data_IF_222519254320
#
_entry.id   IF_222519254320
#
_cell.length_a   1.000
_cell.length_b   1.000
_cell.length_c   1.000
_cell.angle_alpha   90.00
_cell.angle_beta   90.00
_cell.angle_gamma   90.00
#
_symmetry.space_group_name_H-M   'P 1'
#
loop_
_entity.id
_entity.type
_entity.pdbx_description
1 polymer ?
#
# COMPACT_ATOMS: atom_id res chain seq x y z
N UNK A 1 12.80 18.37 -3.54
CA UNK A 1 11.14 17.82 -4.27
C UNK A 1 10.50 19.47 -4.37
N UNK A 2 9.86 19.07 -5.76
CA UNK A 2 8.96 20.50 -5.42
C UNK A 2 7.86 20.18 -5.00
N UNK A 3 6.76 21.20 -4.77
CA UNK A 3 5.39 21.23 -4.27
C UNK A 3 4.43 19.97 -4.96
N UNK A 4 4.50 19.91 -6.58
CA UNK A 4 3.53 19.31 -7.47
C UNK A 4 3.82 17.86 -7.85
N UNK A 5 5.65 17.75 -7.39
CA UNK A 5 6.14 16.23 -7.22
C UNK A 5 4.97 15.19 -5.75
N UNK A 6 5.28 16.31 -5.07
CA UNK A 6 4.92 15.70 -3.89
C UNK A 6 3.51 15.27 -3.65
N UNK A 7 2.53 16.48 -4.69
CA UNK A 7 1.26 15.83 -4.70
C UNK A 7 0.71 15.11 -5.46
N UNK A 8 1.44 14.91 -6.54
CA UNK A 8 1.47 13.46 -7.55
C UNK A 8 1.88 12.63 -6.48
N UNK A 9 2.95 12.22 -5.80
CA UNK A 9 3.53 11.11 -5.07
C UNK A 9 1.87 10.63 -3.78
N UNK A 10 1.55 11.57 -3.19
CA UNK A 10 0.45 11.94 -2.19
C UNK A 10 -0.95 10.70 -3.14
N UNK A 11 -1.37 11.55 -4.28
CA UNK A 11 -2.22 11.04 -5.20
C UNK A 11 -2.35 9.50 -5.34
N UNK A 12 -1.06 9.35 -6.11
CA UNK A 12 -0.79 7.92 -6.33
C UNK A 12 -0.79 6.82 -5.60
N UNK A 13 0.04 7.79 -4.35
CA UNK A 13 0.28 6.31 -2.54
C UNK A 13 -1.21 6.12 -2.43
N UNK A 14 -2.28 7.20 -2.73
CA UNK A 14 -3.38 7.12 -1.94
C UNK A 14 -4.36 5.90 -2.66
N UNK A 15 -4.02 6.00 -3.90
CA UNK A 15 -4.90 5.34 -4.64
C UNK A 15 -4.18 3.56 -4.46
N UNK A 16 -2.91 3.57 -4.98
CA UNK A 16 -2.59 2.04 -4.81
C UNK A 16 -2.75 2.08 -3.23
N UNK A 17 -2.92 2.57 -1.89
CA UNK A 17 -3.51 1.93 -0.73
C UNK A 17 -4.81 1.73 -0.66
N UNK A 18 -5.67 2.41 -1.51
CA UNK A 18 -6.75 2.10 -1.59
C UNK A 18 -7.18 0.53 -2.11
N UNK A 19 -6.54 0.23 -3.50
CA UNK A 19 -6.37 -1.27 -3.85
C UNK A 19 -6.01 -2.22 -2.64
N UNK A 20 -4.74 -2.24 -1.83
CA UNK A 20 -4.33 -2.53 -1.13
C UNK A 20 -5.08 -2.89 0.27
N UNK A 21 -5.56 -1.93 0.39
CA UNK A 21 -7.32 -2.26 1.44
C UNK A 21 -8.18 -3.00 1.14
N UNK A 22 -8.60 -3.32 0.04
CA UNK A 22 -9.71 -4.19 -0.79
C UNK A 22 -9.48 -5.39 -1.08
N UNK A 23 -9.45 -6.39 0.14
CA UNK A 23 -9.01 -7.72 0.16
C UNK A 23 -10.28 -8.51 -1.14
N UNK A 24 -11.01 -7.69 -0.91
CA UNK A 24 -12.12 -8.47 -2.07
C UNK A 24 -11.85 -8.13 -3.34
N UNK A 25 -11.43 -6.44 -3.81
CA UNK A 25 -10.88 -6.47 -5.15
C UNK A 25 -9.68 -7.62 -5.44
N UNK A 26 -8.95 -7.11 -4.58
CA UNK A 26 -7.57 -8.41 -4.62
C UNK A 26 -7.82 -9.63 -4.91
N UNK A 27 -9.29 -10.25 -4.15
CA UNK A 27 -9.19 -12.16 -4.83
C UNK A 27 -10.03 -11.61 -6.01
N UNK A 28 -10.60 -11.07 -6.14
CA UNK A 28 -10.95 -10.77 -7.93
C UNK A 28 -10.06 -10.50 -9.02
N UNK A 29 -9.74 -9.63 -8.56
CA UNK A 29 -8.55 -9.21 -9.79
C UNK A 29 -7.04 -10.08 -9.90
N UNK A 30 -6.69 -10.38 -8.81
CA UNK A 30 -5.60 -11.70 -9.08
C UNK A 30 -6.00 -13.31 -9.24
N UNK A 31 -6.90 -13.68 -9.15
CA UNK A 31 -7.94 -14.44 -9.79
C UNK A 31 -8.21 -14.53 -11.01
N UNK A 32 -8.20 -13.50 -11.61
CA UNK A 32 -8.63 -13.40 -13.06
C UNK A 32 -9.99 -13.00 -13.05
N UNK A 33 -10.75 -12.86 -12.18
CA UNK A 33 -12.25 -12.49 -11.68
C UNK A 33 -13.28 -11.10 -11.79
N UNK A 34 -12.07 -10.24 -11.84
CA UNK A 34 -12.78 -8.91 -12.03
C UNK A 34 -12.97 -9.08 -13.09
N UNK A 35 -13.99 -7.94 -13.80
CA UNK A 35 -14.11 -7.88 -15.24
C UNK A 35 -13.23 -7.35 -16.67
N UNK A 36 -12.77 -6.24 -15.46
CA UNK A 36 -12.03 -5.17 -15.98
C UNK A 36 -10.04 -5.41 -15.80
N UNK A 37 -10.09 -5.86 -14.39
CA UNK A 37 -8.54 -5.46 -14.06
C UNK A 37 -8.37 -7.27 -13.92
N UNK A 38 -6.82 -7.18 -14.19
CA UNK A 38 -6.32 -8.28 -13.83
C UNK A 38 -4.98 -7.89 -13.13
N UNK A 39 -4.76 -8.63 -12.43
CA UNK A 39 -3.54 -8.22 -11.29
C UNK A 39 -2.77 -9.33 -10.62
N UNK A 40 -1.53 -9.33 -9.78
CA UNK A 40 -1.34 -9.79 -9.03
C UNK A 40 -0.75 -9.09 -7.89
N UNK A 41 -0.09 -10.07 -6.76
CA UNK A 41 0.32 -9.51 -5.23
C UNK A 41 1.91 -9.09 -5.68
N UNK A 42 2.35 -9.18 -6.77
CA UNK A 42 3.80 -8.88 -7.64
C UNK A 42 3.42 -7.69 -8.04
N UNK A 43 2.16 -7.18 -8.69
CA UNK A 43 1.89 -6.04 -9.64
C UNK A 43 1.49 -5.32 -8.44
N UNK A 44 0.77 -4.98 -7.32
CA UNK A 44 0.19 -4.22 -6.38
C UNK A 44 1.13 -3.72 -5.51
N UNK A 45 2.33 -4.88 -5.93
CA UNK A 45 3.70 -4.35 -4.74
C UNK A 45 4.17 -3.36 -5.37
N UNK A 46 4.82 -3.74 -6.88
CA UNK A 46 5.19 -2.91 -7.66
C UNK A 46 4.92 -1.69 -8.13
N UNK A 47 3.30 -1.74 -8.06
CA UNK A 47 2.75 -0.56 -8.57
C UNK A 47 2.73 0.64 -7.15
N UNK A 48 2.44 0.03 -6.50
CA UNK A 48 3.08 1.04 -4.55
C UNK A 48 4.48 1.42 -4.74
N UNK A 49 5.80 0.41 -4.63
CA UNK A 49 7.15 0.66 -4.46
C UNK A 49 7.59 1.62 -5.77
N UNK A 50 7.46 1.01 -6.93
CA UNK A 50 8.32 1.48 -8.22
C UNK A 50 7.69 2.10 -9.10
N UNK A 51 6.34 2.01 -9.08
CA UNK A 51 5.31 2.99 -10.11
C UNK A 51 4.98 4.05 -9.10
N UNK A 52 4.97 4.35 -8.18
CA UNK A 52 4.36 5.12 -6.94
C UNK A 52 5.68 5.77 -6.07
N UNK A 53 6.89 5.30 -6.51
CA UNK A 53 8.15 6.07 -5.41
C UNK A 53 7.84 6.01 -3.88
N UNK A 54 6.83 4.99 -3.58
CA UNK A 54 6.67 4.75 -1.78
C UNK A 54 7.59 4.77 -1.21
N UNK A 55 9.11 4.43 -1.42
CA UNK A 55 10.15 4.37 -0.35
C UNK A 55 10.65 5.85 -0.44
N UNK A 56 10.61 6.55 -1.35
CA UNK A 56 10.89 7.81 -1.41
C UNK A 56 10.24 8.67 -0.47
N UNK A 57 8.56 8.36 -0.96
CA UNK A 57 7.80 9.28 0.13
C UNK A 57 8.15 9.03 1.42
N UNK A 58 8.38 7.46 1.74
CA UNK A 58 8.70 7.48 3.10
C UNK A 58 10.09 8.15 3.65
N UNK A 59 10.94 8.20 2.91
CA UNK A 59 12.17 9.03 3.48
C UNK A 59 11.94 10.53 3.41
N UNK A 60 11.11 10.51 2.85
CA UNK A 60 10.16 12.28 2.89
C UNK A 60 10.05 12.42 4.43
N UNK A 61 8.85 11.80 4.55
CA UNK A 61 7.40 11.48 5.72
C UNK A 61 8.56 11.64 7.30
N UNK A 62 9.84 10.36 7.12
CA UNK A 62 10.81 10.59 8.05
C UNK A 62 11.57 11.45 8.46
N UNK A 63 11.82 12.40 7.62
CA UNK A 63 12.84 13.71 7.64
C UNK A 63 11.73 14.94 7.87
N UNK A 64 10.40 14.44 7.57
CA UNK A 64 9.49 16.26 7.53
C UNK A 64 8.25 16.26 8.24
N UNK A 65 7.95 15.23 8.17
CA UNK A 65 6.52 15.14 8.82
C UNK A 65 6.46 14.11 10.24
N UNK A 66 7.44 12.86 10.75
CA UNK A 66 7.08 11.85 11.17
C UNK A 66 6.55 11.85 12.82
N UNK A 67 6.41 13.38 13.32
CA UNK A 67 5.99 13.45 14.39
C UNK A 67 5.00 14.33 14.43
N UNK A 68 4.39 14.87 13.04
CA UNK A 68 3.46 16.03 12.92
C UNK A 68 1.82 15.26 13.19
N UNK A 69 1.54 14.26 12.68
CA UNK A 69 0.35 13.51 13.38
C UNK A 69 0.46 11.84 13.27
N UNK A 70 -0.15 10.75 13.13
CA UNK A 70 -0.66 9.45 13.17
C UNK A 70 -0.88 8.99 11.97
N UNK A 71 -0.48 9.70 10.56
CA UNK A 71 -0.76 9.49 9.48
C UNK A 71 0.90 8.74 8.93
N UNK A 72 1.77 9.96 9.18
CA UNK A 72 3.41 9.48 8.98
C UNK A 72 4.08 7.81 9.65
N UNK A 73 3.08 7.71 11.15
CA UNK A 73 3.93 6.95 11.40
C UNK A 73 3.10 5.74 11.12
N UNK A 74 1.79 5.16 10.93
CA UNK A 74 1.09 4.59 10.10
C UNK A 74 1.62 3.98 9.09
N UNK A 75 1.88 5.21 7.86
CA UNK A 75 2.58 4.66 6.59
C UNK A 75 4.01 4.14 6.98
N UNK A 76 4.75 4.53 7.69
CA UNK A 76 5.99 3.81 8.12
C UNK A 76 5.77 2.73 8.70
N UNK A 77 4.71 2.15 9.51
CA UNK A 77 4.80 0.67 9.97
C UNK A 77 3.89 -0.24 8.72
N UNK A 78 3.24 0.02 7.99
CA UNK A 78 2.51 -0.55 6.56
C UNK A 78 4.37 -0.82 6.14
N UNK A 79 5.35 0.01 5.56
CA UNK A 79 6.31 -0.03 5.17
C UNK A 79 6.98 -1.36 5.52
N UNK A 80 7.45 -1.33 7.06
CA UNK A 80 7.83 -2.69 7.77
C UNK A 80 7.00 -3.93 7.66
N UNK A 81 5.53 -3.77 7.73
CA UNK A 81 4.89 -4.64 7.46
C UNK A 81 5.02 -6.13 6.22
N UNK A 82 4.95 -4.79 5.12
CA UNK A 82 5.14 -5.13 3.86
C UNK A 82 6.36 -6.07 3.49
N UNK A 83 7.61 -5.22 3.40
CA UNK A 83 9.18 -5.78 3.64
C UNK A 83 9.13 -6.85 4.52
N UNK A 84 8.85 -7.28 5.53
CA UNK A 84 8.61 -8.37 6.12
C UNK A 84 8.27 -9.85 5.64
N UNK A 85 7.18 -8.94 4.78
CA UNK A 85 6.37 -10.10 4.04
C UNK A 85 6.62 -10.25 3.01
N UNK A 86 7.74 -9.55 1.91
CA UNK A 86 7.77 -10.13 0.93
C UNK A 86 9.04 -11.17 1.22
N UNK A 87 9.54 -11.20 2.20
CA UNK A 87 10.73 -12.72 2.42
C UNK A 87 10.31 -14.02 2.17
N UNK A 88 8.53 -14.23 1.49
CA UNK A 88 7.85 -15.38 1.60
C UNK A 88 7.67 -14.92 0.53
N UNK A 89 7.94 -16.92 -0.13
CA UNK A 89 7.83 -17.48 -1.18
C UNK A 89 6.32 -18.39 -1.22
N UNK A 90 5.31 -17.59 -2.14
CA UNK A 90 3.96 -17.41 -1.64
C UNK A 90 3.35 -17.41 -3.45
N UNK A 91 2.08 -17.78 -3.27
CA UNK A 91 1.68 -17.59 -4.74
C UNK A 91 0.53 -16.79 -4.47
N UNK A 92 -0.26 -16.26 -5.46
CA UNK A 92 -1.66 -14.99 -5.12
C UNK A 92 -2.50 -15.96 -4.51
N UNK A 93 -2.78 -17.11 -4.75
CA UNK A 93 -3.88 -17.43 -3.58
C UNK A 93 -3.78 -17.93 -2.27
N UNK A 94 -2.00 -18.05 -2.06
CA UNK A 94 -1.66 -18.39 -0.40
C UNK A 94 -1.58 -17.13 0.20
N UNK A 95 -1.50 -16.06 -0.86
CA UNK A 95 -1.12 -14.57 0.03
C UNK A 95 -2.86 -13.96 0.36
N UNK A 96 -3.64 -14.30 -0.42
CA UNK A 96 -5.44 -13.95 0.04
C UNK A 96 -5.67 -14.77 0.90
N UNK A 97 -5.21 -15.60 1.68
CA UNK A 97 -5.62 -16.51 2.86
C UNK A 97 -4.86 -16.71 3.51
N UNK A 98 -3.30 -15.58 3.73
CA UNK A 98 -2.30 -15.55 4.79
C UNK A 98 -3.10 -14.01 5.93
N UNK A 99 -3.29 -14.43 7.28
CA UNK A 99 -3.38 -13.71 7.60
C UNK A 99 -2.67 -12.45 8.10
N UNK A 100 -1.02 -12.32 7.88
CA UNK A 100 -0.33 -11.63 7.85
C UNK A 100 -0.64 -10.38 7.14
N UNK A 101 -0.92 -10.99 5.62
CA UNK A 101 -1.43 -9.95 4.56
C UNK A 101 -2.83 -9.33 4.74
N UNK A 102 -3.66 -9.96 5.45
CA UNK A 102 -5.04 -9.58 5.76
C UNK A 102 -4.54 -8.05 6.83
N UNK A 103 -3.54 -8.93 7.69
CA UNK A 103 -3.47 -7.69 8.46
C UNK A 103 -2.53 -6.08 7.65
N UNK A 104 -2.14 -6.56 6.69
CA UNK A 104 -0.97 -5.18 5.86
C UNK A 104 -2.97 -4.92 5.30
N UNK A 105 -3.61 -5.56 4.71
CA UNK A 105 -4.79 -4.52 3.94
C UNK A 105 -5.41 -4.15 5.04
N UNK A 106 -5.70 -4.20 6.34
CA UNK A 106 -6.42 -3.92 7.07
C UNK A 106 -5.70 -2.40 7.89
N UNK A 107 -4.06 -2.55 7.76
CA UNK A 107 -3.16 -1.34 7.78
C UNK A 107 -3.53 -0.40 7.22
N UNK A 108 -3.28 -0.38 5.98
CA UNK A 108 -3.83 0.30 4.20
C UNK A 108 -4.87 0.59 4.68
N UNK A 109 -5.92 0.22 4.77
CA UNK A 109 -7.48 0.42 5.22
C UNK A 109 -7.59 1.98 6.72
N UNK A 110 -6.89 1.44 7.62
CA UNK A 110 -6.91 2.47 8.21
C UNK A 110 -6.38 3.70 8.11
N UNK A 111 -4.95 3.38 7.38
CA UNK A 111 -4.22 4.96 7.01
C UNK A 111 -4.86 5.43 5.84
N UNK A 112 -5.78 4.79 5.57
CA UNK A 112 -6.91 5.80 4.43
C UNK A 112 -7.98 6.34 5.18
N UNK A 113 -8.11 5.46 6.31
CA UNK A 113 -9.22 6.17 6.56
C UNK A 113 -8.75 7.63 7.92
N UNK A 114 -7.56 7.46 8.40
CA UNK A 114 -6.93 8.24 8.59
C UNK A 114 -6.78 9.58 7.58
N UNK A 115 -6.35 9.05 6.22
CA UNK A 115 -6.11 10.24 5.35
C UNK A 115 -7.55 11.05 5.08
N UNK A 116 -8.39 10.35 4.90
CA UNK A 116 -9.51 10.96 4.49
C UNK A 116 -10.17 11.95 5.46
N UNK A 117 -9.87 11.80 6.81
CA UNK A 117 -10.36 12.24 7.78
C UNK A 117 -9.82 13.90 8.64
N UNK A 118 -8.54 13.48 7.85
CA UNK A 118 -7.30 15.02 8.37
C UNK A 118 -7.54 15.98 7.13
#
# INVERSE_FOLDING_TARGET
MNKEQLDSWKINIFNSLRDLSDLELQKLAWTGKHPFYVSSFVDSINTLYDDNSFKKYIDYIKVNESNKSQLPSRIIELDKMIDNYMEEDKSDLEILDDPNWFNITKTAKSIIDIWVTN
#
